data_IF_664815894668
#
_entry.id   IF_664815894668
#
_cell.length_a   1.000
_cell.length_b   1.000
_cell.length_c   1.000
_cell.angle_alpha   90.00
_cell.angle_beta   90.00
_cell.angle_gamma   90.00
#
_symmetry.space_group_name_H-M   'P 1'
#
loop_
_entity.id
_entity.type
_entity.pdbx_description
1 polymer ?
#
# COMPACT_ATOMS: atom_id res chain seq x y z
N UNK A 1 19.15 -10.36 -14.16
CA UNK A 1 20.12 -10.83 -13.15
C UNK A 1 19.21 -11.55 -12.16
N UNK A 2 19.24 -12.58 -11.58
CA UNK A 2 19.22 -13.05 -11.00
C UNK A 2 18.57 -12.35 -9.43
N UNK A 3 17.47 -12.36 -9.00
CA UNK A 3 16.59 -11.66 -7.43
C UNK A 3 16.90 -12.88 -6.47
N UNK A 4 17.89 -12.39 -5.49
CA UNK A 4 18.48 -12.69 -4.05
C UNK A 4 17.08 -13.25 -3.66
N UNK A 5 16.39 -11.50 -3.22
CA UNK A 5 15.18 -11.17 -2.39
C UNK A 5 14.10 -11.95 -2.37
N UNK A 6 13.41 -13.10 -2.00
CA UNK A 6 12.28 -13.73 -2.08
C UNK A 6 11.00 -12.75 -1.96
N UNK A 7 9.83 -12.81 -2.50
CA UNK A 7 8.74 -11.99 -2.64
C UNK A 7 7.54 -12.94 -1.64
N UNK A 8 6.97 -12.55 -0.78
CA UNK A 8 6.51 -13.47 0.20
C UNK A 8 4.69 -12.73 0.09
N UNK A 9 3.89 -13.45 0.31
CA UNK A 9 2.90 -13.61 0.08
C UNK A 9 2.28 -13.88 1.17
N UNK A 10 0.93 -13.57 2.23
CA UNK A 10 0.44 -14.11 2.95
C UNK A 10 -0.96 -14.19 2.85
N UNK A 11 -1.63 -15.52 2.50
CA UNK A 11 -3.19 -15.32 1.94
C UNK A 11 -3.90 -16.41 2.87
N UNK A 12 -4.78 -15.98 3.35
CA UNK A 12 -5.98 -16.84 4.38
C UNK A 12 -7.07 -16.20 3.55
N UNK A 13 -7.90 -17.17 2.79
CA UNK A 13 -8.76 -17.32 1.48
C UNK A 13 -9.78 -18.62 1.72
N UNK A 14 -11.02 -18.49 1.00
CA UNK A 14 -12.16 -19.26 0.90
C UNK A 14 -12.78 -18.63 -0.15
N UNK A 15 -14.01 -19.70 -0.39
CA UNK A 15 -14.84 -19.66 -1.50
C UNK A 15 -15.52 -18.42 -1.27
N UNK A 16 -15.82 -17.90 0.28
CA UNK A 16 -16.75 -16.38 0.42
C UNK A 16 -16.00 -14.83 0.47
N UNK A 17 -14.22 -15.00 -0.09
CA UNK A 17 -13.89 -13.75 -0.21
C UNK A 17 -12.99 -14.08 -1.63
N UNK A 18 -12.65 -12.60 -2.29
CA UNK A 18 -11.55 -12.34 -3.19
C UNK A 18 -10.16 -12.40 -3.14
N UNK A 19 -9.87 -13.03 -1.95
CA UNK A 19 -8.05 -12.67 -1.56
C UNK A 19 -7.06 -13.40 -2.78
N UNK A 20 -8.01 -14.31 -2.90
CA UNK A 20 -6.97 -15.53 -4.13
C UNK A 20 -6.69 -14.63 -4.97
N UNK A 21 -7.91 -14.18 -5.67
CA UNK A 21 -8.07 -13.45 -6.96
C UNK A 21 -7.88 -12.27 -6.96
N UNK A 22 -7.39 -11.56 -5.76
CA UNK A 22 -6.22 -10.57 -5.89
C UNK A 22 -4.85 -10.57 -5.47
N UNK A 23 -4.29 -11.87 -4.98
CA UNK A 23 -3.04 -12.51 -4.68
C UNK A 23 -2.82 -12.88 -6.17
N UNK A 24 -3.58 -13.86 -7.19
CA UNK A 24 -3.48 -13.72 -8.93
C UNK A 24 -2.90 -12.35 -9.30
N UNK A 25 -3.64 -11.64 -9.29
CA UNK A 25 -3.38 -10.05 -9.83
C UNK A 25 -1.76 -9.81 -8.87
N UNK A 26 -1.96 -9.94 -8.42
CA UNK A 26 -0.77 -9.15 -7.95
C UNK A 26 0.56 -10.39 -7.97
N UNK A 27 0.88 -11.35 -7.72
CA UNK A 27 1.58 -12.36 -8.45
C UNK A 27 1.86 -12.30 -9.87
N UNK A 28 1.09 -12.41 -10.67
CA UNK A 28 1.13 -12.44 -11.96
C UNK A 28 1.57 -10.94 -12.46
N UNK A 29 1.03 -9.90 -11.98
CA UNK A 29 1.77 -8.78 -12.01
C UNK A 29 3.38 -8.70 -12.24
N UNK A 30 3.34 -9.33 -10.59
CA UNK A 30 5.18 -9.33 -10.51
C UNK A 30 6.08 -10.06 -11.31
N UNK A 31 5.33 -11.08 -11.76
CA UNK A 31 6.31 -11.67 -12.70
C UNK A 31 6.39 -11.37 -13.91
N UNK A 32 5.15 -10.97 -14.45
CA UNK A 32 5.24 -9.50 -16.07
C UNK A 32 6.55 -9.01 -15.63
N UNK A 33 6.61 -8.14 -14.87
CA UNK A 33 8.20 -7.31 -14.66
C UNK A 33 8.96 -7.97 -14.04
N UNK A 34 9.19 -8.61 -13.28
CA UNK A 34 10.03 -9.00 -12.73
C UNK A 34 10.00 -10.90 -12.65
N UNK A 35 10.74 -11.27 -14.06
CA UNK A 35 10.28 -12.56 -14.35
C UNK A 35 10.88 -14.01 -13.47
N UNK A 36 12.26 -13.23 -13.17
CA UNK A 36 13.09 -14.48 -12.20
C UNK A 36 12.65 -14.12 -10.65
N UNK A 37 11.59 -13.35 -10.31
CA UNK A 37 10.75 -13.67 -9.14
C UNK A 37 10.81 -15.00 -8.46
N UNK A 38 11.36 -15.17 -7.24
CA UNK A 38 10.81 -16.03 -6.86
C UNK A 38 9.81 -15.68 -5.52
N UNK A 39 8.48 -16.42 -5.92
CA UNK A 39 7.24 -16.11 -5.14
C UNK A 39 7.29 -17.15 -4.22
N UNK A 40 6.96 -17.41 -2.48
CA UNK A 40 6.75 -17.88 -1.35
C UNK A 40 5.13 -17.36 -1.00
N UNK A 41 4.31 -18.03 -1.07
CA UNK A 41 3.27 -18.10 -0.43
C UNK A 41 3.37 -18.36 0.51
N UNK A 42 2.97 -18.04 1.39
CA UNK A 42 2.67 -18.84 2.89
C UNK A 42 1.00 -18.59 3.74
N UNK A 43 0.21 -19.69 3.45
CA UNK A 43 -0.96 -19.85 4.00
C UNK A 43 -1.39 -20.48 5.00
N UNK A 44 -3.01 -20.50 5.73
CA UNK A 44 -3.26 -21.72 6.78
C UNK A 44 -3.59 -22.64 5.98
N UNK A 45 -3.63 -24.04 6.64
CA UNK A 45 -4.49 -25.19 6.56
C UNK A 45 -5.71 -25.35 5.43
N UNK A 46 -6.52 -24.23 5.97
CA UNK A 46 -7.90 -24.17 5.30
C UNK A 46 -7.71 -23.61 4.02
N UNK A 47 -6.58 -22.52 3.42
CA UNK A 47 -6.65 -21.70 2.61
C UNK A 47 -5.76 -22.63 1.88
N UNK A 48 -5.02 -23.50 2.48
CA UNK A 48 -4.08 -24.91 1.61
C UNK A 48 -4.94 -25.49 0.53
N UNK A 49 -6.43 -26.38 1.29
CA UNK A 49 -7.39 -26.64 0.95
C UNK A 49 -7.79 -25.76 -0.54
N UNK A 50 -7.85 -25.02 -0.44
CA UNK A 50 -8.75 -24.07 -1.13
C UNK A 50 -8.10 -23.88 -2.67
N UNK A 51 -6.56 -23.87 -2.35
CA UNK A 51 -5.72 -23.70 -2.96
C UNK A 51 -5.28 -24.47 -3.95
N UNK A 52 -5.36 -25.67 -3.31
CA UNK A 52 -5.77 -27.49 -4.05
C UNK A 52 -6.17 -27.17 -5.05
N UNK A 53 -7.66 -26.90 -4.95
CA UNK A 53 -8.81 -27.27 -5.81
C UNK A 53 -8.40 -25.95 -7.15
N UNK A 54 -7.41 -25.38 -6.91
CA UNK A 54 -7.63 -24.19 -7.78
C UNK A 54 -6.00 -24.18 -8.22
N UNK A 55 -5.26 -25.31 -8.38
CA UNK A 55 -3.73 -25.19 -8.31
C UNK A 55 -3.46 -25.27 -9.86
N UNK A 56 -4.58 -25.02 -10.89
CA UNK A 56 -3.92 -24.71 -11.99
C UNK A 56 -3.93 -23.07 -12.03
N UNK A 57 -4.51 -22.31 -11.20
CA UNK A 57 -4.31 -21.23 -11.45
C UNK A 57 -3.74 -20.03 -11.00
N UNK A 58 -2.43 -21.26 -10.49
CA UNK A 58 -1.07 -20.60 -9.18
C UNK A 58 0.12 -21.15 -10.06
N UNK A 59 0.16 -22.34 -10.75
CA UNK A 59 1.14 -23.38 -10.54
C UNK A 59 2.35 -22.60 -11.59
N UNK A 60 2.14 -21.80 -12.38
CA UNK A 60 2.92 -20.88 -12.87
C UNK A 60 3.38 -19.60 -11.82
N UNK A 61 3.14 -19.50 -10.89
CA UNK A 61 2.91 -18.00 -10.35
C UNK A 61 3.74 -17.98 -9.27
N UNK A 62 3.67 -19.53 -8.48
CA UNK A 62 4.23 -19.75 -7.02
C UNK A 62 5.51 -20.20 -7.06
N UNK A 63 6.71 -20.10 -6.41
CA UNK A 63 7.68 -21.65 -6.59
C UNK A 63 7.77 -21.88 -5.23
N UNK A 64 7.49 -21.55 -4.06
CA UNK A 64 6.85 -22.11 -2.94
C UNK A 64 5.64 -22.29 -2.34
N UNK A 65 5.05 -23.19 -1.67
CA UNK A 65 3.74 -22.87 -0.76
C UNK A 65 4.36 -23.46 0.85
N UNK A 66 4.16 -22.77 1.74
CA UNK A 66 4.70 -23.00 2.77
C UNK A 66 3.04 -22.91 3.93
N UNK A 67 2.81 -24.19 4.60
CA UNK A 67 1.18 -24.02 5.11
C UNK A 67 1.54 -24.02 6.66
N UNK A 68 1.08 -23.09 7.22
CA UNK A 68 1.47 -22.61 8.68
C UNK A 68 0.01 -23.31 9.50
N UNK A 69 0.37 -24.10 10.30
CA UNK A 69 -0.68 -24.13 11.42
C UNK A 69 -1.37 -23.09 12.23
N UNK A 70 -2.46 -22.39 12.44
CA UNK A 70 -3.46 -21.04 13.07
C UNK A 70 -3.91 -21.65 14.07
N UNK A 71 -4.18 -21.07 15.32
CA UNK A 71 -5.26 -21.07 16.06
C UNK A 71 -6.04 -21.08 15.42
N UNK A 72 -7.02 -22.47 16.55
CA UNK A 72 -8.23 -22.67 15.45
C UNK A 72 -9.76 -21.78 15.69
N UNK A 73 -9.56 -20.78 17.21
CA UNK A 73 -10.28 -19.69 17.58
C UNK A 73 -10.35 -18.29 16.41
N UNK A 74 -9.04 -18.37 15.78
CA UNK A 74 -8.95 -17.22 15.16
C UNK A 74 -9.78 -17.43 13.64
N UNK A 75 -10.42 -15.85 13.36
CA UNK A 75 -10.70 -15.78 12.43
C UNK A 75 -10.10 -15.42 10.92
N UNK A 76 -10.32 -15.43 9.62
CA UNK A 76 -9.43 -14.93 8.53
C UNK A 76 -8.61 -14.37 8.73
N UNK A 77 -8.75 -12.84 9.66
CA UNK A 77 -8.19 -11.86 9.51
C UNK A 77 -6.92 -12.21 10.86
N UNK A 78 -7.56 -13.04 11.71
CA UNK A 78 -6.46 -12.96 12.91
C UNK A 78 -5.42 -13.93 12.37
N UNK A 79 -6.02 -14.88 11.52
CA UNK A 79 -4.96 -15.82 10.86
C UNK A 79 -3.63 -14.91 10.18
N UNK A 80 -4.71 -14.55 8.89
CA UNK A 80 -3.74 -13.43 8.41
C UNK A 80 -2.50 -12.95 9.31
N UNK A 81 -3.50 -11.86 10.19
CA UNK A 81 -2.15 -11.12 11.10
C UNK A 81 -1.25 -12.16 11.66
N UNK A 82 -1.49 -12.82 12.03
CA UNK A 82 -0.98 -13.95 12.76
C UNK A 82 0.21 -14.93 11.95
N UNK A 83 0.13 -14.84 10.62
CA UNK A 83 1.21 -15.46 9.81
C UNK A 83 2.07 -14.34 9.70
N UNK A 84 1.55 -12.85 9.14
CA UNK A 84 2.15 -12.09 9.05
C UNK A 84 3.15 -11.79 9.82
N UNK A 85 2.61 -11.69 11.15
CA UNK A 85 3.91 -11.50 12.25
C UNK A 85 4.69 -12.25 12.68
N UNK A 86 5.14 -13.33 12.64
CA UNK A 86 5.49 -14.47 12.22
C UNK A 86 6.38 -15.15 11.19
N UNK A 87 6.37 -14.03 10.16
CA UNK A 87 7.04 -14.39 8.96
C UNK A 87 8.49 -14.35 9.01
N UNK A 88 9.17 -13.59 9.73
CA UNK A 88 10.52 -13.98 9.60
C UNK A 88 11.32 -15.34 10.23
N UNK A 89 10.31 -16.21 11.25
CA UNK A 89 10.33 -17.54 11.84
C UNK A 89 9.98 -18.21 10.55
N UNK A 90 9.28 -18.15 9.44
CA UNK A 90 8.92 -18.82 8.58
C UNK A 90 9.49 -19.26 7.33
N UNK A 91 9.83 -18.24 7.05
CA UNK A 91 10.51 -17.53 5.69
C UNK A 91 12.34 -17.24 5.79
N UNK A 92 13.12 -18.14 5.40
CA UNK A 92 14.70 -18.41 5.25
C UNK A 92 14.56 -17.23 4.03
N UNK A 93 16.38 -16.68 4.57
CA UNK A 93 16.67 -15.74 3.24
C UNK A 93 15.72 -14.53 3.63
N UNK A 94 16.52 -13.34 2.96
CA UNK A 94 15.49 -12.29 2.73
C UNK A 94 14.89 -11.82 1.63
N UNK A 95 13.62 -11.07 2.06
CA UNK A 95 12.23 -11.06 1.76
C UNK A 95 11.47 -9.52 1.51
N UNK A 96 10.52 -9.52 0.38
CA UNK A 96 9.76 -8.17 0.32
C UNK A 96 7.92 -9.16 0.29
N UNK A 97 7.83 -8.41 2.05
CA UNK A 97 6.38 -9.21 1.44
C UNK A 97 5.81 -8.48 1.03
N UNK A 98 4.88 -8.69 0.11
CA UNK A 98 3.46 -7.74 -0.55
C UNK A 98 2.28 -8.45 -0.11
N UNK A 99 1.53 -7.40 0.69
CA UNK A 99 -0.01 -7.51 1.00
C UNK A 99 -0.89 -8.05 -0.67
N UNK A 100 -1.68 -8.59 -0.75
CA UNK A 100 -2.59 -9.24 -1.92
C UNK A 100 -2.91 -8.17 -2.40
N UNK A 101 -3.70 -7.29 -2.17
CA UNK A 101 -4.31 -6.22 -2.70
C UNK A 101 -2.93 -4.85 -3.13
N UNK A 102 -2.69 -5.64 -4.04
CA UNK A 102 -1.17 -4.87 -4.64
C UNK A 102 -1.61 -5.16 -6.09
N UNK A 103 -0.73 -4.40 -6.96
CA UNK A 103 -0.27 -4.57 -8.37
C UNK A 103 0.68 -4.31 -8.52
N UNK A 104 1.40 -5.20 -9.11
CA UNK A 104 3.35 -5.15 -9.66
C UNK A 104 3.33 -3.69 -10.92
N UNK A 105 3.98 -2.36 -10.96
CA UNK A 105 3.70 -1.82 -11.83
C UNK A 105 5.04 -1.93 -12.49
N UNK A 106 6.99 -2.22 -12.49
CA UNK A 106 7.53 -1.59 -12.37
C UNK A 106 8.31 -2.65 -12.09
N UNK A 107 9.61 -3.06 -12.47
CA UNK A 107 10.90 -4.10 -12.13
C UNK A 107 10.91 -3.79 -10.65
N UNK A 108 11.20 -4.97 -10.04
CA UNK A 108 11.77 -4.77 -8.54
C UNK A 108 13.16 -5.63 -8.16
N UNK A 109 13.57 -6.01 -8.94
CA UNK A 109 14.91 -6.48 -9.26
C UNK A 109 16.25 -5.25 -8.08
N UNK A 110 15.88 -4.10 -7.77
CA UNK A 110 16.55 -3.45 -7.19
C UNK A 110 15.97 -3.52 -5.61
N UNK A 111 15.45 -4.22 -5.23
CA UNK A 111 15.06 -4.72 -4.15
C UNK A 111 16.22 -5.18 -3.20
N UNK A 112 17.12 -5.92 -4.01
CA UNK A 112 18.20 -6.38 -3.55
C UNK A 112 19.44 -5.59 -3.15
N UNK A 113 18.98 -3.92 -3.50
CA UNK A 113 20.00 -2.69 -3.26
C UNK A 113 19.43 -2.01 -1.93
N UNK A 114 18.28 -2.27 -1.49
CA UNK A 114 18.05 -1.51 -0.10
C UNK A 114 18.87 -1.86 1.17
N UNK A 115 19.20 -0.85 1.62
CA UNK A 115 20.66 -1.06 2.18
C UNK A 115 20.15 -1.39 4.00
N UNK A 116 18.49 -1.29 4.07
CA UNK A 116 18.26 -1.07 5.78
C UNK A 116 17.57 -2.74 6.02
N UNK A 117 18.07 -3.26 7.12
CA UNK A 117 17.59 -4.26 8.01
C UNK A 117 16.41 -4.56 7.59
N UNK A 118 15.21 -4.08 7.97
CA UNK A 118 13.97 -3.89 7.69
C UNK A 118 13.45 -2.44 7.39
N UNK A 119 12.52 -2.35 6.09
CA UNK A 119 12.30 -1.37 5.67
C UNK A 119 10.59 -1.24 5.14
N UNK A 120 9.95 0.24 5.26
CA UNK A 120 8.54 0.10 4.45
C UNK A 120 8.53 1.32 3.92
N UNK A 121 7.39 1.76 3.83
CA UNK A 121 6.79 3.49 3.13
C UNK A 121 6.14 3.65 4.61
N UNK A 122 6.26 5.64 4.32
CA UNK A 122 5.07 5.60 5.79
C UNK A 122 3.70 5.68 5.18
N UNK A 123 2.94 4.79 6.20
CA UNK A 123 1.67 5.09 5.97
C UNK A 123 0.91 6.76 5.85
N UNK A 124 0.33 6.96 4.64
CA UNK A 124 -0.74 7.95 3.95
C UNK A 124 0.83 8.66 3.28
N UNK A 125 2.13 8.20 3.28
CA UNK A 125 3.07 8.97 2.57
C UNK A 125 4.03 10.33 3.56
N UNK A 126 3.27 10.19 5.07
CA UNK A 126 3.50 11.55 5.61
C UNK A 126 3.66 11.37 6.88
N UNK A 127 4.80 12.08 7.80
CA UNK A 127 4.99 12.55 9.48
C UNK A 127 3.61 12.02 10.02
N UNK A 128 4.22 11.56 11.32
CA UNK A 128 3.00 11.51 11.81
C UNK A 128 2.39 12.81 12.36
N UNK A 129 3.13 14.00 12.46
CA UNK A 129 2.19 15.10 12.52
C UNK A 129 1.10 15.92 11.31
N UNK A 130 1.18 14.89 9.99
CA UNK A 130 0.30 15.20 8.99
C UNK A 130 -0.57 14.39 8.76
N UNK A 131 -0.58 13.26 9.85
CA UNK A 131 -1.12 11.74 9.64
C UNK A 131 -2.92 12.21 9.92
N UNK A 132 -3.60 11.32 8.95
CA UNK A 132 -5.31 11.86 8.86
C UNK A 132 -6.07 10.69 8.81
N UNK A 133 -6.82 10.48 9.74
CA UNK A 133 -7.39 11.34 10.82
C UNK A 133 -6.43 11.17 12.51
N UNK A 134 -6.28 12.10 12.72
CA UNK A 134 -4.97 12.33 14.02
C UNK A 134 -5.35 11.40 15.38
N UNK A 135 -6.90 11.91 15.50
CA UNK A 135 -7.96 10.84 16.28
C UNK A 135 -7.68 9.05 16.71
N UNK A 136 -7.64 8.55 15.34
CA UNK A 136 -7.22 7.27 15.62
C UNK A 136 -6.01 6.83 15.65
N UNK A 137 -5.09 7.86 15.05
CA UNK A 137 -3.70 7.36 15.14
C UNK A 137 -3.32 7.33 16.72
N UNK A 138 -3.98 7.92 17.31
CA UNK A 138 -4.27 8.85 19.18
C UNK A 138 -4.80 7.03 20.03
N UNK A 139 -5.98 7.14 19.23
CA UNK A 139 -6.59 5.99 19.63
C UNK A 139 -5.76 4.60 19.40
N UNK A 140 -4.75 4.48 18.70
CA UNK A 140 -3.99 3.02 18.00
C UNK A 140 -3.02 3.11 19.26
N UNK A 141 -2.08 4.68 19.15
CA UNK A 141 -1.09 4.48 19.96
C UNK A 141 -1.03 4.47 21.56
N UNK A 142 -2.51 4.88 22.26
CA UNK A 142 -3.28 4.47 23.73
C UNK A 142 -3.03 3.47 23.69
N UNK A 143 -3.78 2.59 23.14
CA UNK A 143 -4.04 0.65 23.08
C UNK A 143 -2.64 -0.13 22.98
N UNK A 144 -2.30 0.32 21.36
CA UNK A 144 -0.68 -0.31 21.29
C UNK A 144 0.90 0.18 22.22
N UNK A 145 -0.08 1.26 22.64
CA UNK A 145 1.50 1.83 23.48
C UNK A 145 2.82 2.48 23.06
N UNK A 146 2.80 2.65 21.70
CA UNK A 146 3.58 3.42 20.93
C UNK A 146 4.09 5.29 21.01
N UNK A 147 4.70 5.54 20.84
CA UNK A 147 4.97 6.90 21.21
C UNK A 147 4.77 7.58 19.52
N UNK A 148 4.00 8.90 19.74
CA UNK A 148 3.71 9.84 18.77
C UNK A 148 5.03 10.65 18.35
N UNK A 149 5.82 10.43 17.69
CA UNK A 149 6.75 11.44 17.18
C UNK A 149 6.13 12.05 15.87
N UNK A 150 6.15 13.99 16.34
CA UNK A 150 5.65 14.67 15.55
C UNK A 150 6.55 14.52 14.40
N UNK A 151 8.28 14.84 14.21
CA UNK A 151 8.64 14.39 12.70
C UNK A 151 9.23 13.19 12.86
N UNK A 152 8.09 12.63 12.79
CA UNK A 152 8.80 10.54 12.47
C UNK A 152 7.48 9.80 11.80
N UNK A 153 7.96 8.36 11.76
CA UNK A 153 6.87 8.14 10.57
C UNK A 153 6.15 7.13 11.11
N UNK A 154 4.87 6.86 10.68
CA UNK A 154 3.81 5.65 11.04
C UNK A 154 4.39 4.88 9.71
N UNK A 155 4.55 3.74 9.95
CA UNK A 155 5.10 2.58 8.93
C UNK A 155 3.62 2.07 8.13
N UNK A 156 3.77 2.08 6.64
CA UNK A 156 2.19 1.45 6.64
C UNK A 156 2.92 -0.51 6.48
N UNK A 157 2.00 -1.71 6.90
CA UNK A 157 3.23 -2.45 7.12
C UNK A 157 2.52 -3.60 6.00
N UNK A 158 2.20 -3.19 4.41
CA UNK A 158 1.09 -3.91 3.28
C UNK A 158 2.50 -4.46 2.36
N UNK A 159 3.64 -3.36 2.64
CA UNK A 159 5.30 -3.47 1.83
C UNK A 159 6.34 -3.64 2.99
N UNK A 160 6.65 -4.70 3.04
CA UNK A 160 7.94 -4.80 4.00
C UNK A 160 9.15 -5.63 3.70
N UNK A 161 10.36 -4.42 3.10
CA UNK A 161 11.93 -5.60 2.60
C UNK A 161 11.79 -5.85 4.53
N UNK A 162 12.55 -7.79 4.75
CA UNK A 162 13.36 -7.76 5.65
C UNK A 162 14.58 -8.20 5.42
N UNK A 163 15.50 -8.68 5.99
CA UNK A 163 16.89 -9.18 5.96
C UNK A 163 17.01 -10.69 6.57
N UNK A 164 17.75 -11.58 6.62
CA UNK A 164 17.32 -12.26 7.59
C UNK A 164 18.46 -11.80 8.38
N UNK A 165 18.29 -11.91 9.32
CA UNK A 165 19.52 -11.43 10.54
C UNK A 165 18.81 -11.77 11.81
N UNK A 166 19.47 -11.56 13.22
CA UNK A 166 19.24 -11.29 13.95
C UNK A 166 18.08 -10.34 14.52
N UNK A 167 18.99 -8.79 14.48
CA UNK A 167 18.01 -7.59 14.26
C UNK A 167 16.38 -8.01 13.72
N UNK A 168 16.28 -8.34 12.40
CA UNK A 168 14.88 -8.77 12.28
C UNK A 168 14.40 -9.80 12.73
N UNK A 169 14.99 -10.32 13.47
CA UNK A 169 14.31 -11.79 14.18
C UNK A 169 13.74 -11.35 15.17
N UNK A 170 14.54 -10.65 16.04
CA UNK A 170 13.99 -10.32 17.36
C UNK A 170 12.65 -9.05 16.92
N UNK A 171 13.07 -8.14 16.33
CA UNK A 171 11.83 -7.03 15.92
C UNK A 171 10.45 -7.94 15.52
N UNK A 172 10.22 -9.41 14.96
CA UNK A 172 9.70 -9.78 14.27
C UNK A 172 8.91 -10.56 15.24
N UNK A 173 9.65 -10.72 16.28
CA UNK A 173 8.96 -11.63 17.28
C UNK A 173 8.39 -9.95 18.39
N UNK A 174 8.70 -9.33 18.71
CA UNK A 174 8.58 -8.26 19.36
C UNK A 174 7.29 -7.57 18.59
N UNK A 175 7.27 -7.16 17.66
CA UNK A 175 5.87 -7.31 16.95
C UNK A 175 4.57 -8.47 16.85
N UNK A 176 5.05 -9.62 16.52
CA UNK A 176 4.07 -10.97 17.21
C UNK A 176 3.67 -10.64 18.32
N UNK A 177 4.56 -10.13 19.45
CA UNK A 177 4.36 -10.13 20.67
C UNK A 177 2.83 -9.10 21.19
N UNK A 178 3.41 -7.80 20.41
CA UNK A 178 2.75 -6.50 20.82
C UNK A 178 0.96 -6.85 19.82
N UNK A 179 1.18 -7.58 18.93
CA UNK A 179 -0.10 -7.86 18.03
C UNK A 179 -0.66 -8.61 18.82
N UNK A 180 -0.76 -9.66 19.25
CA UNK A 180 -1.41 -10.82 20.44
C UNK A 180 -2.00 -9.47 21.59
N UNK A 181 -1.36 -9.31 22.23
CA UNK A 181 -1.36 -8.38 23.78
C UNK A 181 -2.39 -7.05 22.82
N UNK A 182 -2.62 -6.59 21.96
CA UNK A 182 -3.80 -5.37 21.30
C UNK A 182 -4.35 -6.03 20.60
N UNK A 183 -4.35 -6.89 20.07
CA UNK A 183 -5.53 -8.20 19.95
C UNK A 183 -6.62 -8.51 21.60
N UNK A 184 -5.89 -9.13 21.61
CA UNK A 184 -6.53 -9.29 23.18
C UNK A 184 -7.06 -7.69 23.82
N UNK A 185 -6.84 -7.14 23.64
CA UNK A 185 -7.43 -6.12 24.18
C UNK A 185 -8.45 -4.63 22.66
N UNK A 186 -8.90 -5.79 22.07
CA UNK A 186 -9.66 -5.41 21.10
C UNK A 186 -9.01 -4.65 19.58
N UNK A 187 -7.88 -4.30 19.72
CA UNK A 187 -7.39 -4.14 18.25
C UNK A 187 -6.57 -4.84 17.34
N UNK A 188 -6.93 -5.70 16.68
CA UNK A 188 -6.58 -6.76 15.77
C UNK A 188 -5.84 -6.93 14.91
N UNK A 189 -5.63 -4.99 14.25
CA UNK A 189 -4.70 -4.27 13.29
C UNK A 189 -3.63 -4.60 14.08
N UNK A 190 -2.36 -5.55 12.59
CA UNK A 190 -1.15 -5.61 12.55
C UNK A 190 -0.84 -3.90 12.83
N UNK A 191 -0.76 -3.19 12.21
CA UNK A 191 0.19 -1.81 11.87
C UNK A 191 0.37 -1.12 13.61
N UNK A 192 -0.61 -0.88 14.40
CA UNK A 192 -0.22 -0.30 15.20
C UNK A 192 1.27 -1.29 16.51
N UNK A 193 0.69 -2.54 16.44
CA UNK A 193 1.97 -3.38 16.86
C UNK A 193 3.40 -3.20 16.27
N UNK A 194 3.50 -3.08 14.96
CA UNK A 194 4.52 -2.67 14.09
C UNK A 194 5.09 -1.63 14.05
N UNK A 195 4.21 -0.39 14.61
CA UNK A 195 5.05 1.19 15.28
C UNK A 195 5.37 0.36 16.62
N UNK A 196 4.65 -0.12 17.74
CA UNK A 196 5.43 -0.39 19.01
C UNK A 196 6.82 -1.11 18.90
N UNK A 197 6.86 -1.95 17.74
CA UNK A 197 8.07 -3.20 17.55
C UNK A 197 8.85 -2.45 17.23
N UNK A 198 8.95 -1.48 16.26
CA UNK A 198 9.69 -0.41 15.84
C UNK A 198 10.16 0.84 17.08
N UNK A 199 9.59 1.01 17.96
CA UNK A 199 9.35 1.82 19.41
C UNK A 199 10.52 0.88 19.86
N UNK A 200 10.21 -0.40 20.23
CA UNK A 200 11.15 -1.13 21.20
C UNK A 200 12.35 -1.27 20.52
N UNK A 201 12.69 -1.43 19.52
CA UNK A 201 13.46 -2.37 18.69
C UNK A 201 14.69 -0.95 17.76
N UNK A 202 14.16 0.42 18.56
CA UNK A 202 14.80 1.35 18.50
C UNK A 202 14.97 2.35 16.74
N UNK A 203 13.35 2.27 16.69
CA UNK A 203 13.63 2.73 15.41
C UNK A 203 14.27 2.34 14.12
N UNK A 204 14.26 1.02 14.31
CA UNK A 204 15.35 0.28 13.36
C UNK A 204 14.15 0.06 11.37
N UNK A 205 13.05 0.69 11.20
CA UNK A 205 12.24 0.59 10.39
C UNK A 205 13.20 1.96 9.46
N UNK A 206 13.69 1.32 8.18
CA UNK A 206 14.08 2.10 7.23
C UNK A 206 13.20 2.63 6.19
N UNK A 207 13.15 4.25 6.02
CA UNK A 207 12.34 4.69 5.17
C UNK A 207 12.35 4.21 3.63
N UNK A 208 11.52 3.32 2.67
CA UNK A 208 11.38 3.60 1.35
C UNK A 208 10.60 4.72 0.75
N UNK A 209 11.20 4.63 -0.13
CA UNK A 209 10.38 5.73 -1.02
C UNK A 209 8.93 5.02 -1.71
N UNK A 210 8.39 6.12 -1.73
CA UNK A 210 6.59 5.88 -1.70
C UNK A 210 6.49 5.57 -2.89
N UNK A 211 7.04 5.11 -4.14
CA UNK A 211 7.33 3.92 -5.37
C UNK A 211 6.96 2.46 -5.02
N UNK A 212 7.77 2.25 -3.97
CA UNK A 212 7.80 0.60 -3.25
C UNK A 212 6.11 0.49 -2.75
N UNK A 213 5.28 1.18 -2.05
CA UNK A 213 4.37 1.57 -1.85
C UNK A 213 3.49 2.72 -2.12
N UNK A 214 3.17 2.59 -3.54
CA UNK A 214 2.04 3.55 -3.64
C UNK A 214 0.23 3.67 -3.24
N UNK A 215 0.09 4.21 -2.13
CA UNK A 215 -1.53 3.99 -1.63
C UNK A 215 -2.17 5.11 -2.08
N UNK A 216 -2.65 4.69 -2.71
CA UNK A 216 -3.69 5.58 -3.78
C UNK A 216 -4.75 6.11 -3.18
N UNK A 217 -5.46 5.34 -2.67
CA UNK A 217 -6.52 5.87 -1.48
C UNK A 217 -6.17 6.63 -0.76
N UNK A 218 -4.75 7.14 -0.32
CA UNK A 218 -4.39 8.18 0.14
C UNK A 218 -3.45 8.94 -0.41
N UNK A 219 -2.21 9.90 0.12
CA UNK A 219 -1.43 10.73 -0.75
C UNK A 219 -0.49 10.14 -1.81
N UNK A 220 -0.74 8.23 -1.90
CA UNK A 220 0.21 8.00 -2.88
C UNK A 220 0.02 8.60 -4.42
N UNK A 221 -0.99 9.06 -5.13
CA UNK A 221 -1.41 9.35 -6.28
C UNK A 221 -0.04 10.35 -6.41
N UNK A 222 0.91 11.07 -6.15
CA UNK A 222 1.70 11.49 -6.20
C UNK A 222 3.25 10.66 -6.48
N UNK A 223 3.31 9.35 -6.30
CA UNK A 223 4.16 8.65 -6.81
C UNK A 223 3.12 7.65 -8.39
N UNK A 224 2.17 7.68 -8.08
CA UNK A 224 1.39 6.63 -9.27
C UNK A 224 2.06 6.63 -10.50
N UNK A 225 3.20 7.81 -11.28
CA UNK A 225 3.44 7.74 -12.43
C UNK A 225 5.13 6.62 -12.48
N UNK A 226 5.76 6.88 -11.28
CA UNK A 226 6.92 6.04 -10.88
C UNK A 226 6.55 4.38 -10.17
N UNK A 227 5.71 4.28 -9.98
CA UNK A 227 4.83 3.44 -8.69
C UNK A 227 5.73 1.98 -9.34
N UNK A 228 6.36 1.20 -8.40
CA UNK A 228 6.99 -0.14 -8.62
C UNK A 228 5.51 -0.99 -8.20
N UNK A 229 5.34 -0.45 -7.11
CA UNK A 229 3.94 -1.28 -6.33
C UNK A 229 3.05 -0.57 -6.22
N UNK A 230 1.45 -0.72 -6.45
CA UNK A 230 0.32 0.35 -6.39
C UNK A 230 -0.68 -0.58 -5.21
N UNK A 231 -0.21 -0.12 -4.14
CA UNK A 231 -1.74 -0.40 -2.94
C UNK A 231 -3.00 0.30 -3.15
N UNK A 232 -3.76 -0.58 -3.10
CA UNK A 232 -5.30 -0.03 -3.41
C UNK A 232 -6.28 -0.42 -2.00
N UNK A 233 -5.95 -1.11 -1.32
CA UNK A 233 -6.39 -1.37 -0.18
C UNK A 233 -7.97 -1.53 -0.04
N UNK A 234 -8.45 -2.78 -0.90
CA UNK A 234 -9.71 -3.75 -0.75
C UNK A 234 -10.28 -4.48 0.29
N UNK A 235 -9.57 -4.57 1.85
CA UNK A 235 -9.49 -5.56 3.12
C UNK A 235 -10.08 -4.25 3.42
N UNK A 236 -10.44 -2.88 3.99
CA UNK A 236 -11.12 -2.23 4.74
C UNK A 236 -12.43 -1.76 4.32
N UNK A 237 -13.16 -1.46 3.48
CA UNK A 237 -14.07 -1.36 2.93
C UNK A 237 -15.52 -2.04 2.83
N UNK A 238 -16.45 -1.52 4.28
CA UNK A 238 -17.41 -1.30 3.99
C UNK A 238 -18.61 -0.72 2.75
N UNK A 239 -19.09 -1.97 1.84
CA UNK A 239 -19.96 -1.36 0.49
C UNK A 239 -20.70 -0.60 0.40
N UNK A 240 -19.94 0.56 0.19
CA UNK A 240 -20.72 1.97 -0.21
C UNK A 240 -19.38 2.82 -1.17
N UNK A 241 -18.12 2.61 -1.19
CA UNK A 241 -17.35 3.32 -1.50
C UNK A 241 -16.68 2.92 -2.99
N UNK A 242 -17.66 3.20 -3.67
CA UNK A 242 -16.83 3.12 -5.15
C UNK A 242 -15.33 3.59 -5.37
N UNK A 243 -14.44 2.87 -5.38
CA UNK A 243 -13.20 3.28 -6.19
C UNK A 243 -13.10 3.53 -7.43
N UNK A 244 -12.57 4.49 -7.76
CA UNK A 244 -12.23 5.27 -9.38
C UNK A 244 -11.02 4.22 -9.57
N UNK A 245 -11.08 3.25 -9.08
CA UNK A 245 -9.30 2.19 -9.23
C UNK A 245 -10.01 1.02 -9.56
N UNK A 246 -10.15 0.46 -10.77
CA UNK A 246 -10.64 -0.85 -11.22
C UNK A 246 -9.99 -1.72 -10.46
N UNK A 247 -8.84 -2.26 -10.12
CA UNK A 247 -8.62 -3.32 -9.43
C UNK A 247 -9.45 -3.39 -8.17
N UNK A 248 -10.00 -2.48 -7.37
CA UNK A 248 -11.05 -2.87 -6.28
C UNK A 248 -12.10 -3.24 -6.72
N UNK A 249 -12.68 -3.56 -8.10
CA UNK A 249 -13.82 -3.82 -8.41
C UNK A 249 -14.22 -4.77 -8.59
N UNK A 250 -14.78 -5.56 -7.44
CA UNK A 250 -15.63 -7.34 -7.04
C UNK A 250 -15.87 -7.80 -8.98
N UNK A 251 -16.57 -7.06 -9.09
CA UNK A 251 -16.47 -8.04 -10.86
C UNK A 251 -15.27 -7.91 -11.49
N UNK A 252 -14.50 -7.19 -11.20
CA UNK A 252 -12.92 -7.99 -11.82
C UNK A 252 -12.64 -9.26 -11.14
N UNK A 253 -12.62 -9.31 -9.96
CA UNK A 253 -12.47 -10.47 -9.23
C UNK A 253 -13.61 -11.82 -9.50
N UNK A 254 -14.82 -11.42 -9.68
CA UNK A 254 -15.70 -12.58 -10.23
C UNK A 254 -15.04 -12.73 -11.90
N UNK A 255 -15.10 -12.14 -12.24
CA UNK A 255 -14.19 -12.50 -14.04
C UNK A 255 -13.25 -13.20 -13.44
N UNK A 256 -12.04 -13.00 -12.90
CA UNK A 256 -11.02 -14.14 -12.63
C UNK A 256 -11.54 -15.23 -12.20
N UNK A 257 -12.22 -15.23 -11.38
CA UNK A 257 -12.52 -16.68 -11.07
C UNK A 257 -13.16 -17.49 -12.07
N UNK A 258 -14.15 -16.80 -12.60
CA UNK A 258 -15.21 -17.88 -13.61
C UNK A 258 -14.25 -18.00 -15.09
N UNK A 259 -13.32 -17.17 -15.76
CA UNK A 259 -12.60 -16.95 -16.80
C UNK A 259 -11.16 -17.30 -17.02
N UNK A 260 -10.93 -17.21 -15.21
CA UNK A 260 -9.27 -17.14 -15.49
C UNK A 260 -8.33 -15.41 -15.64
N UNK A 261 -7.50 -15.64 -15.24
CA UNK A 261 -6.62 -14.14 -15.29
C UNK A 261 -6.19 -13.63 -16.79
N UNK A 262 -6.59 -14.94 -18.01
CA UNK A 262 -6.34 -14.44 -19.34
C UNK A 262 -7.45 -14.00 -19.94
N UNK A 263 -8.12 -13.51 -19.64
CA UNK A 263 -9.26 -12.70 -19.89
C UNK A 263 -8.89 -11.31 -20.32
N UNK A 264 -9.30 -11.12 -21.76
CA UNK A 264 -9.10 -10.01 -22.66
C UNK A 264 -8.61 -8.61 -21.09
N UNK A 265 -9.61 -8.34 -20.79
CA UNK A 265 -10.28 -7.31 -20.38
C UNK A 265 -9.75 -7.10 -18.94
N UNK A 266 -8.79 -8.48 -18.48
CA UNK A 266 -7.70 -8.40 -17.17
C UNK A 266 -6.85 -7.96 -17.53
N UNK A 267 -6.05 -8.69 -18.58
CA UNK A 267 -4.45 -8.56 -19.40
C UNK A 267 -4.44 -7.04 -20.13
N UNK A 268 -5.29 -6.16 -20.73
CA UNK A 268 -6.04 -5.34 -20.55
C UNK A 268 -5.35 -4.33 -19.58
N UNK A 269 -6.31 -4.16 -18.44
CA UNK A 269 -6.08 -3.92 -17.19
C UNK A 269 -4.35 -3.70 -16.71
N UNK A 270 -3.65 -5.54 -17.17
CA UNK A 270 -2.83 -5.64 -16.54
C UNK A 270 -1.38 -5.16 -17.67
N UNK A 271 -1.64 -4.70 -18.11
CA UNK A 271 -0.63 -3.79 -19.12
C UNK A 271 -0.37 -2.77 -19.09
N UNK A 272 -1.19 -1.74 -18.22
CA UNK A 272 -0.93 -0.35 -17.89
C UNK A 272 -2.06 -0.39 -16.32
N UNK A 273 -1.23 -0.78 -15.12
CA UNK A 273 -2.06 -0.85 -13.85
C UNK A 273 -2.25 0.75 -13.25
N UNK A 274 -0.52 1.46 -13.67
CA UNK A 274 -1.29 2.68 -13.57
C UNK A 274 -2.49 3.64 -13.99
N UNK A 275 -2.64 3.62 -15.53
CA UNK A 275 -3.72 3.82 -16.37
C UNK A 275 -5.47 3.33 -15.64
N UNK A 276 -5.16 2.12 -15.00
CA UNK A 276 -6.48 1.24 -14.39
C UNK A 276 -7.31 2.31 -13.83
N UNK A 277 -8.07 3.00 -14.12
CA UNK A 277 -9.13 4.16 -13.13
C UNK A 277 -10.13 3.87 -14.41
N UNK A 278 -11.36 4.10 -13.88
CA UNK A 278 -12.91 3.89 -14.40
C UNK A 278 -12.48 5.49 -15.33
N UNK A 279 -13.06 5.36 -16.44
CA UNK A 279 -13.95 6.02 -17.17
C UNK A 279 -14.36 7.75 -17.31
N UNK A 280 -14.92 7.90 -16.02
CA UNK A 280 -15.69 8.76 -15.55
C UNK A 280 -14.41 9.55 -14.51
N UNK A 281 -13.52 9.09 -14.42
CA UNK A 281 -12.30 9.25 -13.16
C UNK A 281 -10.92 10.39 -14.08
N UNK A 282 -10.43 11.34 -13.53
CA UNK A 282 -9.64 12.38 -14.02
C UNK A 282 -8.03 11.79 -12.45
N UNK A 283 -7.46 11.23 -13.01
CA UNK A 283 -6.40 11.22 -12.04
C UNK A 283 -5.33 12.24 -12.69
N UNK A 284 -4.72 12.67 -11.50
CA UNK A 284 -4.46 14.03 -11.28
C UNK A 284 -2.88 13.40 -10.73
N UNK A 285 -1.69 13.62 -11.52
CA UNK A 285 -0.67 13.35 -10.85
C UNK A 285 0.20 14.93 -11.06
N UNK A 286 1.87 14.38 -10.05
CA UNK A 286 2.92 15.39 -10.08
C UNK A 286 2.47 16.53 -9.61
N UNK A 287 2.54 18.13 -10.20
CA UNK A 287 2.46 18.98 -10.24
C UNK A 287 0.76 19.48 -9.58
N UNK A 288 -0.28 18.70 -10.24
CA UNK A 288 -1.51 18.85 -10.26
C UNK A 288 -1.92 18.32 -9.04
N UNK A 289 -1.10 17.32 -8.31
CA UNK A 289 -2.08 16.89 -6.85
C UNK A 289 -1.18 17.65 -5.64
N UNK A 290 -0.65 18.29 -5.95
CA UNK A 290 0.24 19.58 -5.14
C UNK A 290 -1.40 20.68 -5.32
N UNK A 291 -1.76 21.22 -6.14
CA UNK A 291 -2.92 21.91 -6.57
C UNK A 291 -3.86 21.53 -5.95
N UNK A 292 -4.48 19.93 -5.88
CA UNK A 292 -5.55 19.36 -4.65
C UNK A 292 -5.04 19.74 -3.64
N UNK A 293 -4.24 19.53 -2.84
CA UNK A 293 -3.62 19.97 -1.70
C UNK A 293 -3.68 21.63 -1.19
N UNK A 294 -3.49 21.96 -1.88
CA UNK A 294 -3.65 23.68 -1.92
C UNK A 294 -4.56 25.02 -1.41
N UNK A 295 -4.21 25.91 -0.97
CA UNK A 295 -5.31 27.06 -1.09
C UNK A 295 -6.38 27.32 -1.74
N UNK A 296 -6.02 27.18 -3.05
CA UNK A 296 -6.87 27.35 -4.38
C UNK A 296 -8.14 25.97 -4.06
N UNK A 297 -7.39 24.99 -3.73
CA UNK A 297 -8.36 23.75 -4.04
C UNK A 297 -9.24 23.80 -2.69
N UNK A 298 -8.90 24.05 -1.88
CA UNK A 298 -10.03 24.51 -0.58
C UNK A 298 -10.93 25.51 -0.39
N UNK A 299 -10.58 26.52 -1.24
CA UNK A 299 -11.95 27.23 -2.03
C UNK A 299 -12.25 27.11 -2.48
N UNK A 300 -12.05 26.02 -3.69
CA UNK A 300 -12.92 25.87 -4.21
C UNK A 300 -14.24 24.81 -3.49
N UNK A 301 -13.51 23.99 -2.56
CA UNK A 301 -14.70 22.74 -2.56
C UNK A 301 -15.44 23.63 -0.96
N UNK A 302 -14.79 24.77 -0.27
CA UNK A 302 -15.82 25.06 0.55
C UNK A 302 -16.22 26.80 0.30
N UNK A 303 -16.36 27.61 -0.61
CA UNK A 303 -16.37 28.56 -1.38
C UNK A 303 -16.35 28.82 -2.65
N UNK A 304 -17.51 27.31 -3.66
CA UNK A 304 -16.96 27.28 -5.05
C UNK A 304 -17.82 28.48 -5.76
N UNK A 305 -18.34 29.58 -5.00
CA UNK A 305 -18.60 30.71 -5.93
C UNK A 305 -18.04 32.00 -5.77
N UNK A 306 -16.51 32.26 -4.96
CA UNK A 306 -16.08 32.61 -5.13
C UNK A 306 -14.91 32.29 -6.30
N UNK A 307 -14.47 30.95 -5.97
CA UNK A 307 -13.77 29.65 -7.10
C UNK A 307 -14.02 30.48 -8.29
N UNK A 308 -15.52 30.12 -8.80
CA UNK A 308 -15.78 30.55 -10.09
C UNK A 308 -15.33 32.11 -10.49
N UNK A 309 -15.52 33.14 -9.49
CA UNK A 309 -14.72 34.28 -9.89
C UNK A 309 -13.29 34.20 -10.32
N UNK A 310 -12.35 33.55 -9.61
CA UNK A 310 -11.04 33.29 -9.63
C UNK A 310 -10.64 32.10 -11.14
N UNK A 311 -11.67 31.56 -11.20
CA UNK A 311 -11.47 30.78 -12.91
C UNK A 311 -11.67 31.78 -13.68
N UNK A 312 -12.77 32.38 -13.79
CA UNK A 312 -13.54 33.67 -15.20
C UNK A 312 -11.96 34.42 -15.18
N UNK A 313 -11.35 34.87 -14.03
CA UNK A 313 -10.46 36.14 -14.17
C UNK A 313 -8.89 34.84 -14.48
N UNK A 314 -8.88 33.87 -14.17
CA UNK A 314 -7.55 33.07 -14.47
C UNK A 314 -7.67 32.79 -15.93
N UNK A 315 -9.03 32.40 -16.84
CA UNK A 315 -9.25 32.06 -18.49
C UNK A 315 -8.93 33.49 -19.21
N UNK A 316 -8.79 34.79 -18.30
CA UNK A 316 -8.96 35.81 -19.07
C UNK A 316 -7.46 36.64 -18.61
N UNK A 317 -6.78 36.02 -17.79
CA UNK A 317 -5.77 36.87 -17.37
C UNK A 317 -4.46 36.28 -16.81
N UNK A 318 -3.59 36.04 -17.93
CA UNK A 318 -2.07 35.17 -17.59
C UNK A 318 -1.10 35.30 -16.07
N UNK A 319 -1.67 36.68 -15.55
CA UNK A 319 -0.61 37.12 -14.71
C UNK A 319 -1.79 36.45 -13.35
N UNK A 320 -2.72 36.40 -13.60
CA UNK A 320 -3.62 36.18 -12.39
C UNK A 320 -3.38 34.02 -12.33
N UNK A 321 -3.41 33.49 -13.63
CA UNK A 321 -3.26 32.61 -13.88
C UNK A 321 -1.71 31.61 -13.07
N UNK A 322 -0.89 33.01 -13.70
CA UNK A 322 0.79 32.71 -12.54
C UNK A 322 0.59 32.71 -11.15
N UNK A 323 -0.23 33.79 -10.73
CA UNK A 323 -0.28 34.05 -9.03
C UNK A 323 -0.90 32.87 -8.76
N UNK A 324 -1.74 32.05 -9.34
CA UNK A 324 -2.59 30.69 -8.65
C UNK A 324 -1.37 29.67 -8.87
N UNK A 325 -0.99 29.63 -10.06
CA UNK A 325 0.53 28.42 -9.68
C UNK A 325 1.50 28.91 -8.83
N UNK A 326 1.59 29.77 -8.54
CA UNK A 326 2.71 30.06 -6.90
C UNK A 326 2.31 29.54 -6.01
N UNK A 327 0.40 30.03 -5.85
CA UNK A 327 -0.02 29.73 -4.88
C UNK A 327 0.05 28.30 -4.57
N UNK A 328 -0.34 27.59 -5.61
CA UNK A 328 -0.53 26.11 -5.93
C UNK A 328 1.00 25.13 -5.21
N UNK A 329 2.03 25.81 -5.65
CA UNK A 329 3.36 25.39 -5.73
C UNK A 329 3.92 25.88 -3.86
N UNK A 330 3.15 26.26 -3.25
CA UNK A 330 3.87 27.20 -2.01
C UNK A 330 4.51 27.90 -1.73
N UNK A 331 4.53 28.67 -3.31
CA UNK A 331 5.65 29.88 -2.98
C UNK A 331 5.33 30.98 -2.40
N UNK A 332 4.17 31.17 -1.57
CA UNK A 332 3.42 31.70 -0.92
C UNK A 332 4.65 33.33 -0.63
N UNK A 333 4.47 34.80 -1.21
CA UNK A 333 4.45 36.14 -0.61
C UNK A 333 5.69 36.46 -1.13
N UNK A 334 6.63 36.21 -0.53
CA UNK A 334 7.88 36.51 -0.35
C UNK A 334 8.27 36.98 -1.82
N UNK A 335 8.20 36.14 -2.96
CA UNK A 335 8.88 35.91 -4.28
C UNK A 335 7.94 36.48 -5.40
N UNK A 336 6.33 36.94 -5.15
CA UNK A 336 5.61 37.53 -5.83
C UNK A 336 6.05 38.73 -6.03
N UNK A 337 7.11 39.50 -5.57
CA UNK A 337 7.49 40.41 -6.14
C UNK A 337 8.34 40.42 -7.11
N UNK A 338 9.36 40.06 -7.24
CA UNK A 338 10.47 40.22 -7.82
C UNK A 338 10.56 39.57 -9.22
N UNK A 339 9.87 38.37 -9.95
CA UNK A 339 9.95 37.49 -10.70
C UNK A 339 8.81 37.01 -11.77
N UNK A 340 7.40 37.96 -11.06
CA UNK A 340 6.24 37.77 -11.88
C UNK A 340 5.14 38.82 -12.45
N UNK A 341 5.50 40.27 -11.80
CA UNK A 341 4.91 41.03 -12.24
C UNK A 341 5.22 42.04 -13.09
N UNK A 342 6.66 42.06 -13.77
CA UNK A 342 7.40 42.59 -14.32
C UNK A 342 7.23 42.00 -15.80
#
# INVERSE_FOLDING_TARGET
MDVKTKFVYVLVCNKSNFYFEQFIISAYSLLKHTPAAYICLVVDELSAIYIEERKADIVNLVSDIIVVDTPMDYNNMRKSRYIKTNLRKIVKGDFLFIDTDTVVCDDLSSVDDIPYDIASVPDQHVMISSFHPQESLKSWSKIAGFKLISNYYYFNSGVIYCKDNQRTSEFYSEWNKHWKLNDSHGLSYDQPSFAKANEVCGYLIGKLDGVWNCQIVENGLRYLQESKIIHYFSSGNSSNKQSAYLFYDEEIYKKIRCKGLMCDDIQMLLSNPRSAFRDDCKVITGDDSKYLLSIANIIYKTHPRIFKVFEKFSSNYLRFYRCLKMIRNGLLVNKIKTKYFL
#
